data_IF_176424718301
#
_entry.id   IF_176424718301
#
_cell.length_a   1.000
_cell.length_b   1.000
_cell.length_c   1.000
_cell.angle_alpha   90.00
_cell.angle_beta   90.00
_cell.angle_gamma   90.00
#
_symmetry.space_group_name_H-M   'P 1'
#
loop_
_entity.id
_entity.type
_entity.pdbx_description
1 polymer ?
#
# COMPACT_ATOMS: atom_id res chain seq x y z
N UNK A 1 38.04 26.13 23.61
CA UNK A 1 37.73 24.99 24.92
C UNK A 1 36.33 24.81 24.97
N UNK A 2 36.01 23.84 24.25
CA UNK A 2 34.40 22.97 24.20
C UNK A 2 34.62 22.08 24.79
N UNK A 3 33.93 22.00 26.22
CA UNK A 3 34.09 20.86 26.99
C UNK A 3 33.02 19.87 26.28
N UNK A 4 34.16 18.66 26.45
CA UNK A 4 33.45 17.33 26.00
C UNK A 4 32.42 17.01 26.51
N UNK A 5 31.25 16.79 26.16
CA UNK A 5 29.96 16.23 26.50
C UNK A 5 29.97 15.02 26.45
N UNK A 6 30.72 14.07 27.14
CA UNK A 6 30.43 12.75 27.40
C UNK A 6 29.31 12.20 27.30
N UNK A 7 28.84 11.20 27.00
CA UNK A 7 28.08 10.04 27.25
C UNK A 7 28.07 9.84 27.86
N UNK A 8 27.04 9.17 29.14
CA UNK A 8 27.01 8.96 30.20
C UNK A 8 27.18 7.00 30.19
N UNK A 9 26.95 6.65 29.06
CA UNK A 9 27.06 5.37 28.78
C UNK A 9 28.76 4.86 28.64
N UNK A 10 30.24 5.77 28.61
CA UNK A 10 31.07 5.80 28.57
C UNK A 10 31.83 6.05 29.66
N UNK A 11 31.83 6.15 30.67
CA UNK A 11 32.08 6.48 32.04
C UNK A 11 33.42 5.54 32.81
N UNK A 12 33.01 3.87 32.16
CA UNK A 12 34.10 2.84 32.51
C UNK A 12 35.01 2.44 31.78
N UNK A 13 35.50 3.22 30.63
CA UNK A 13 36.66 2.54 29.75
C UNK A 13 37.52 3.25 30.21
N UNK A 14 38.77 3.42 30.17
CA UNK A 14 40.13 3.81 30.19
C UNK A 14 41.09 4.74 29.76
N UNK A 15 40.56 4.12 28.34
CA UNK A 15 41.32 4.62 27.37
C UNK A 15 40.60 4.77 26.22
N UNK A 16 39.61 5.88 25.99
CA UNK A 16 39.47 6.68 24.70
C UNK A 16 40.01 7.76 24.60
N UNK A 17 41.28 7.15 23.73
CA UNK A 17 42.04 9.05 22.97
C UNK A 17 40.84 9.56 22.09
N UNK A 18 40.79 10.82 22.49
CA UNK A 18 40.45 12.15 21.83
C UNK A 18 40.73 12.01 20.47
N UNK A 19 40.56 11.09 19.61
CA UNK A 19 40.65 11.66 18.32
C UNK A 19 39.90 11.68 17.51
N UNK A 20 39.50 12.68 16.71
CA UNK A 20 37.94 12.96 15.69
C UNK A 20 37.86 11.86 15.45
N UNK A 21 36.04 11.56 15.94
CA UNK A 21 35.23 10.87 15.56
C UNK A 21 35.55 10.21 14.08
N UNK A 22 35.31 10.83 13.07
CA UNK A 22 35.92 11.29 11.65
C UNK A 22 36.86 11.80 11.20
N UNK A 23 37.59 10.76 10.32
CA UNK A 23 38.98 11.31 9.49
C UNK A 23 38.05 11.38 7.86
N UNK A 24 37.57 12.11 7.47
CA UNK A 24 37.15 12.44 6.55
C UNK A 24 38.05 13.56 5.12
N UNK A 25 38.29 13.16 4.27
CA UNK A 25 38.80 14.13 2.76
C UNK A 25 38.15 15.34 2.91
N UNK A 26 38.82 16.70 3.06
CA UNK A 26 38.11 18.01 2.85
C UNK A 26 37.03 17.49 1.43
N UNK A 27 35.60 17.84 1.58
CA UNK A 27 34.21 18.09 0.72
C UNK A 27 35.03 18.88 -0.30
N UNK A 28 34.99 18.03 -1.48
CA UNK A 28 35.71 19.00 -2.89
C UNK A 28 34.29 20.42 -3.13
N UNK A 29 34.71 21.07 -3.29
CA UNK A 29 33.04 21.94 -4.05
C UNK A 29 32.45 20.76 -5.09
N UNK A 30 31.09 20.52 -4.34
CA UNK A 30 30.94 19.87 -5.22
C UNK A 30 30.85 20.11 -6.79
N UNK A 31 30.79 19.58 -7.77
CA UNK A 31 31.21 19.71 -9.29
C UNK A 31 29.39 20.48 -9.70
N UNK A 32 29.68 21.58 -10.16
CA UNK A 32 28.41 22.57 -10.42
C UNK A 32 28.02 21.76 -11.07
N UNK A 33 26.95 20.77 -10.97
CA UNK A 33 26.44 20.06 -12.10
C UNK A 33 25.12 20.87 -13.00
N UNK A 34 24.77 22.25 -12.80
CA UNK A 34 24.69 23.12 -13.39
C UNK A 34 24.58 23.02 -15.16
N UNK A 35 25.78 22.66 -15.57
CA UNK A 35 26.37 21.67 -16.84
C UNK A 35 24.94 20.08 -16.95
N UNK A 36 23.99 20.10 -17.14
CA UNK A 36 23.18 19.48 -17.81
C UNK A 36 24.09 19.35 -19.22
N UNK A 37 24.45 18.06 -19.55
CA UNK A 37 24.44 18.14 -20.85
C UNK A 37 23.66 18.70 -21.96
N UNK A 38 23.64 19.58 -22.73
CA UNK A 38 22.85 19.55 -23.49
C UNK A 38 22.01 18.74 -24.48
N UNK A 39 20.66 19.03 -24.10
CA UNK A 39 19.99 17.55 -23.97
C UNK A 39 20.03 17.59 -25.92
N UNK A 40 20.73 15.96 -26.26
CA UNK A 40 20.64 15.71 -27.61
C UNK A 40 19.70 16.87 -28.81
N UNK A 41 20.41 17.09 -29.52
CA UNK A 41 19.55 17.63 -30.62
C UNK A 41 18.95 17.03 -31.26
N UNK A 42 17.86 16.87 -30.98
CA UNK A 42 16.83 15.77 -31.72
C UNK A 42 16.52 16.36 -33.22
N UNK A 43 17.41 17.45 -33.58
CA UNK A 43 16.76 18.08 -34.89
C UNK A 43 17.64 17.61 -35.79
N UNK A 44 17.25 16.04 -36.22
CA UNK A 44 17.43 15.51 -37.52
C UNK A 44 16.91 16.38 -38.92
N UNK A 45 17.70 16.65 -39.76
CA UNK A 45 16.70 17.39 -40.97
C UNK A 45 15.70 16.11 -41.96
N UNK A 46 15.96 14.47 -41.30
CA UNK A 46 14.88 14.18 -41.92
C UNK A 46 14.34 12.99 -41.51
N UNK A 47 13.43 14.06 -39.88
CA UNK A 47 13.03 13.31 -39.04
C UNK A 47 12.34 14.60 -38.33
N UNK A 48 11.12 14.24 -38.84
CA UNK A 48 9.90 15.50 -38.48
C UNK A 48 9.58 15.10 -36.94
N UNK A 49 9.45 16.12 -36.08
CA UNK A 49 9.68 16.41 -34.33
C UNK A 49 8.56 16.67 -34.60
N UNK A 50 7.39 15.95 -34.33
CA UNK A 50 5.79 16.41 -34.03
C UNK A 50 5.81 16.13 -32.73
N UNK A 51 5.33 17.63 -31.89
CA UNK A 51 5.13 17.40 -30.36
C UNK A 51 3.65 16.85 -30.16
N UNK A 52 3.26 15.97 -29.53
CA UNK A 52 1.81 15.35 -29.50
C UNK A 52 1.47 16.17 -28.30
N UNK A 53 0.53 16.87 -28.52
CA UNK A 53 -0.37 17.76 -27.52
C UNK A 53 -1.93 16.50 -27.30
N UNK A 54 -1.33 15.71 -25.86
CA UNK A 54 -2.39 14.62 -25.23
C UNK A 54 -3.63 15.25 -25.29
N UNK A 55 -4.05 16.50 -24.82
CA UNK A 55 -5.15 17.04 -24.97
C UNK A 55 -5.83 17.47 -26.29
N UNK A 56 -4.92 17.92 -27.25
CA UNK A 56 -5.53 18.20 -28.55
C UNK A 56 -6.31 16.80 -29.30
N UNK A 57 -5.08 16.10 -28.96
CA UNK A 57 -5.35 14.54 -29.21
C UNK A 57 -6.55 13.51 -29.11
N UNK A 58 -6.86 13.91 -27.71
CA UNK A 58 -7.85 13.13 -27.20
C UNK A 58 -9.54 14.02 -27.22
N UNK A 59 -9.20 15.31 -27.70
CA UNK A 59 -9.98 16.10 -28.51
C UNK A 59 -10.47 15.03 -29.81
N UNK A 60 -9.57 15.52 -30.51
CA UNK A 60 -10.15 14.83 -31.94
C UNK A 60 -10.65 13.43 -31.67
N UNK A 61 -10.29 12.30 -30.84
CA UNK A 61 -10.17 11.12 -30.84
C UNK A 61 -11.49 10.36 -30.35
N UNK A 62 -12.25 11.50 -29.14
CA UNK A 62 -13.61 11.06 -28.43
C UNK A 62 -14.15 10.83 -28.74
N UNK A 63 -14.59 11.72 -30.36
CA UNK A 63 -16.07 11.47 -30.65
C UNK A 63 -15.74 10.26 -32.02
N UNK A 64 -14.61 9.69 -32.04
CA UNK A 64 -14.24 8.53 -32.77
C UNK A 64 -14.54 6.96 -31.88
N UNK A 65 -15.67 6.61 -32.16
CA UNK A 65 -15.86 5.18 -31.77
C UNK A 65 -15.63 4.27 -32.44
N UNK A 66 -14.73 3.16 -32.40
CA UNK A 66 -13.85 2.00 -33.17
C UNK A 66 -15.10 0.89 -32.85
N UNK A 67 -15.82 0.29 -34.10
CA UNK A 67 -16.32 -0.73 -34.13
C UNK A 67 -15.61 -1.98 -34.36
N UNK A 68 -14.94 -2.77 -32.87
CA UNK A 68 -14.12 -3.72 -32.99
C UNK A 68 -15.20 -4.90 -32.76
N UNK A 69 -16.20 -5.01 -33.39
CA UNK A 69 -17.33 -6.17 -33.91
C UNK A 69 -16.93 -7.15 -34.88
N UNK A 70 -16.23 -6.85 -36.08
CA UNK A 70 -15.80 -7.40 -36.60
C UNK A 70 -14.12 -8.36 -37.22
N UNK A 71 -13.80 -7.52 -35.93
CA UNK A 71 -12.34 -7.95 -35.95
C UNK A 71 -12.44 -9.66 -35.59
N UNK A 72 -12.57 -10.47 -36.55
CA UNK A 72 -12.61 -12.05 -36.40
C UNK A 72 -11.22 -12.64 -36.50
N UNK A 73 -10.40 -12.42 -35.79
CA UNK A 73 -8.47 -12.92 -35.73
C UNK A 73 -8.44 -14.34 -35.70
N UNK A 74 -9.64 -15.03 -36.24
CA UNK A 74 -9.68 -16.33 -37.00
C UNK A 74 -9.27 -16.83 -38.27
N UNK A 75 -10.05 -15.30 -38.76
CA UNK A 75 -9.70 -15.17 -40.70
C UNK A 75 -8.25 -14.71 -41.24
N UNK A 76 -7.23 -14.60 -40.35
CA UNK A 76 -5.67 -14.28 -40.58
C UNK A 76 -5.27 -15.65 -41.08
N UNK A 77 -5.34 -15.22 -42.30
CA UNK A 77 -4.86 -16.27 -43.04
C UNK A 77 -3.12 -15.74 -43.04
N UNK A 78 -2.91 -15.72 -41.96
CA UNK A 78 -1.18 -16.28 -41.96
C UNK A 78 -1.31 -17.10 -43.23
N UNK A 79 -0.06 -16.37 -44.03
CA UNK A 79 0.82 -17.25 -44.85
C UNK A 79 2.18 -17.91 -44.00
N UNK A 80 1.71 -18.70 -43.17
CA UNK A 80 2.62 -19.14 -42.10
C UNK A 80 2.10 -20.59 -41.10
N UNK A 81 3.01 -21.70 -41.37
CA UNK A 81 2.48 -22.34 -40.72
C UNK A 81 0.90 -23.09 -40.11
N UNK A 82 0.23 -23.81 -41.29
CA UNK A 82 -0.65 -24.57 -40.50
C UNK A 82 0.29 -25.98 -39.36
N UNK A 83 -0.28 -25.83 -38.07
CA UNK A 83 -0.20 -26.93 -37.43
C UNK A 83 -1.40 -27.86 -37.99
N UNK A 84 -1.10 -28.72 -38.74
CA UNK A 84 -2.06 -29.89 -39.22
C UNK A 84 -2.97 -30.72 -38.05
N UNK A 85 -3.70 -30.21 -37.56
CA UNK A 85 -4.90 -31.15 -36.72
C UNK A 85 -5.16 -32.04 -37.38
N UNK A 86 -4.03 -33.41 -38.02
CA UNK A 86 -4.81 -34.60 -38.05
C UNK A 86 -6.16 -34.82 -37.95
N UNK A 87 -7.04 -35.16 -39.00
CA UNK A 87 -8.33 -35.49 -38.44
C UNK A 87 -8.40 -36.59 -37.69
N UNK A 88 -8.88 -36.46 -36.33
CA UNK A 88 -9.25 -37.46 -35.68
C UNK A 88 -9.96 -39.18 -36.05
N UNK A 89 -9.54 -39.71 -36.17
CA UNK A 89 -10.31 -41.08 -36.53
C UNK A 89 -11.45 -41.39 -36.03
N UNK A 90 -12.77 -41.76 -36.48
CA UNK A 90 -13.75 -42.37 -35.20
C UNK A 90 -13.55 -42.88 -34.26
N UNK A 91 -12.46 -43.78 -33.80
CA UNK A 91 -12.23 -44.56 -32.96
C UNK A 91 -11.34 -43.79 -32.15
N UNK A 92 -10.13 -42.42 -32.68
CA UNK A 92 -10.25 -41.94 -31.89
C UNK A 92 -10.83 -40.38 -31.46
N UNK A 93 -11.69 -40.62 -32.05
CA UNK A 93 -12.47 -39.28 -30.92
C UNK A 93 -13.46 -39.74 -30.34
N UNK A 94 -13.74 -40.89 -30.34
CA UNK A 94 -14.07 -41.95 -29.32
C UNK A 94 -13.64 -42.35 -27.88
N UNK A 95 -12.39 -42.78 -28.16
CA UNK A 95 -11.60 -42.55 -27.31
C UNK A 95 -11.14 -41.60 -26.34
N UNK A 96 -11.58 -39.97 -27.17
CA UNK A 96 -11.03 -38.89 -26.09
C UNK A 96 -12.29 -38.31 -25.56
N UNK A 97 -13.74 -38.76 -26.33
CA UNK A 97 -14.88 -38.64 -25.72
C UNK A 97 -15.30 -39.38 -24.28
N UNK A 98 -14.65 -40.69 -24.31
CA UNK A 98 -15.06 -41.41 -23.35
C UNK A 98 -14.01 -40.96 -22.07
N UNK A 99 -12.89 -40.34 -22.53
CA UNK A 99 -11.72 -39.60 -21.73
C UNK A 99 -12.31 -38.10 -20.81
N UNK A 100 -12.99 -37.55 -21.86
CA UNK A 100 -13.73 -36.27 -21.51
C UNK A 100 -14.99 -36.83 -20.73
N UNK A 101 -15.41 -37.81 -20.88
CA UNK A 101 -16.96 -38.22 -20.07
C UNK A 101 -16.62 -38.68 -18.58
N UNK A 102 -15.39 -39.37 -18.46
CA UNK A 102 -14.80 -39.60 -17.26
C UNK A 102 -14.38 -38.54 -16.54
N UNK A 103 -13.47 -37.88 -17.49
CA UNK A 103 -13.17 -36.25 -16.69
C UNK A 103 -14.45 -35.49 -16.03
N UNK A 104 -15.35 -35.81 -16.94
CA UNK A 104 -16.66 -34.77 -16.21
C UNK A 104 -17.51 -35.50 -15.28
N UNK A 105 -16.86 -36.55 -15.13
CA UNK A 105 -17.42 -37.72 -14.15
C UNK A 105 -16.87 -37.32 -13.05
N UNK A 106 -15.97 -37.23 -13.06
CA UNK A 106 -14.87 -36.94 -11.38
C UNK A 106 -14.94 -35.78 -11.45
N UNK A 107 -15.32 -34.30 -11.89
CA UNK A 107 -15.21 -33.21 -11.75
C UNK A 107 -16.57 -32.85 -11.38
N UNK A 108 -17.97 -33.88 -11.94
CA UNK A 108 -19.51 -33.25 -10.85
C UNK A 108 -18.93 -34.11 -9.83
N UNK A 109 -18.49 -35.48 -9.13
CA UNK A 109 -18.11 -36.07 -8.13
C UNK A 109 -17.55 -34.77 -7.26
N UNK A 110 -16.65 -33.97 -7.64
CA UNK A 110 -15.82 -33.08 -7.03
C UNK A 110 -17.00 -31.50 -6.58
N UNK A 111 -17.97 -31.74 -7.76
CA UNK A 111 -18.62 -30.27 -7.41
C UNK A 111 -19.66 -30.66 -6.43
N UNK A 112 -20.25 -32.03 -6.84
CA UNK A 112 -21.00 -32.21 -5.35
C UNK A 112 -20.43 -32.41 -4.35
N UNK A 113 -19.23 -32.62 -4.16
CA UNK A 113 -18.76 -32.76 -2.69
C UNK A 113 -18.12 -31.02 -2.67
N UNK A 114 -18.23 -30.37 -2.92
CA UNK A 114 -18.03 -28.95 -2.97
C UNK A 114 -18.76 -28.52 -2.79
N UNK A 115 -20.69 -28.70 -3.43
CA UNK A 115 -21.67 -28.17 -3.27
C UNK A 115 -22.06 -28.75 -1.53
N UNK A 116 -22.06 -29.75 -1.19
CA UNK A 116 -22.06 -30.07 0.32
C UNK A 116 -21.04 -29.20 0.94
N UNK A 117 -20.00 -29.42 1.00
CA UNK A 117 -19.06 -28.63 2.19
C UNK A 117 -19.59 -27.33 1.66
N UNK A 118 -19.94 -26.66 0.72
CA UNK A 118 -20.32 -24.95 0.58
C UNK A 118 -21.41 -24.84 1.54
N UNK A 119 -22.58 -26.44 1.04
CA UNK A 119 -23.63 -26.02 1.63
C UNK A 119 -23.80 -26.20 3.42
N UNK A 120 -22.73 -26.90 4.01
CA UNK A 120 -22.13 -27.32 5.31
C UNK A 120 -21.97 -26.11 6.04
N UNK A 121 -21.00 -25.16 5.29
CA UNK A 121 -20.16 -23.96 5.42
C UNK A 121 -20.93 -23.54 5.90
N UNK A 122 -21.82 -22.94 4.80
CA UNK A 122 -23.07 -21.78 4.63
C UNK A 122 -24.21 -22.00 6.09
N UNK A 123 -24.14 -23.27 6.38
CA UNK A 123 -24.80 -23.68 7.58
C UNK A 123 -24.79 -23.80 8.98
N UNK A 124 -23.32 -23.49 9.01
CA UNK A 124 -22.33 -23.30 10.30
C UNK A 124 -21.74 -21.78 10.69
N UNK A 125 -21.57 -20.91 9.51
CA UNK A 125 -22.14 -19.40 9.20
C UNK A 125 -23.04 -18.27 9.83
N UNK A 126 -24.39 -18.88 10.73
CA UNK A 126 -25.17 -17.70 10.83
C UNK A 126 -25.27 -17.60 12.47
N UNK A 127 -24.20 -16.79 13.06
CA UNK A 127 -24.16 -16.10 13.98
C UNK A 127 -25.50 -15.28 14.21
N UNK A 128 -26.73 -15.25 14.80
CA UNK A 128 -27.79 -14.35 14.81
C UNK A 128 -27.08 -13.52 15.36
N UNK A 129 -26.80 -12.10 14.81
CA UNK A 129 -26.82 -10.43 15.49
C UNK A 129 -27.35 -10.31 14.58
N UNK A 130 -28.85 -10.28 14.65
CA UNK A 130 -29.75 -9.02 14.80
C UNK A 130 -29.37 -7.85 15.90
N UNK A 131 -28.41 -6.94 15.26
CA UNK A 131 -28.61 -5.22 16.13
C UNK A 131 -28.34 -4.28 14.98
N UNK A 132 -29.16 -3.86 14.33
CA UNK A 132 -29.15 -2.27 14.01
C UNK A 132 -28.26 -2.32 12.99
N UNK A 133 -28.11 -2.30 11.76
CA UNK A 133 -26.98 -2.08 10.68
C UNK A 133 -27.56 -2.34 9.11
N UNK A 134 -28.84 -1.19 9.22
CA UNK A 134 -29.47 -1.46 7.74
C UNK A 134 -29.45 0.68 7.19
N UNK A 135 -29.45 1.08 8.57
CA UNK A 135 -29.34 2.70 8.75
C UNK A 135 -28.22 3.38 8.65
N UNK A 136 -27.39 2.31 9.14
CA UNK A 136 -25.69 3.00 9.15
C UNK A 136 -24.50 3.19 8.28
N UNK A 137 -25.12 2.15 7.15
CA UNK A 137 -24.59 1.72 5.92
C UNK A 137 -24.66 3.34 4.84
N UNK A 138 -25.64 3.55 4.77
CA UNK A 138 -26.14 4.45 3.72
C UNK A 138 -25.68 5.50 4.38
N UNK A 139 -25.85 6.46 5.39
CA UNK A 139 -25.40 7.19 5.58
C UNK A 139 -23.95 7.10 5.77
N UNK A 140 -22.80 6.09 6.24
CA UNK A 140 -21.51 6.43 6.22
C UNK A 140 -20.77 6.08 4.67
N UNK A 141 -21.55 5.47 3.43
CA UNK A 141 -21.10 5.38 2.72
C UNK A 141 -21.71 7.06 2.28
N UNK A 142 -22.43 7.51 2.47
CA UNK A 142 -22.63 9.57 2.09
C UNK A 142 -21.66 10.26 2.89
N UNK A 143 -21.28 10.10 3.77
CA UNK A 143 -20.02 10.75 4.53
C UNK A 143 -18.41 10.12 4.45
N UNK A 144 -18.61 9.22 3.88
CA UNK A 144 -17.46 8.87 3.32
C UNK A 144 -17.19 9.87 1.68
N UNK A 145 -18.42 9.43 0.84
CA UNK A 145 -18.07 10.35 -0.20
C UNK A 145 -18.20 11.58 -0.59
N UNK A 146 -18.95 12.30 0.48
CA UNK A 146 -18.52 14.11 0.69
C UNK A 146 -17.40 14.48 1.12
N UNK A 147 -16.42 13.44 2.21
CA UNK A 147 -15.34 13.85 2.68
C UNK A 147 -14.47 13.50 1.93
N UNK A 148 -14.29 12.27 0.62
CA UNK A 148 -13.94 12.21 -0.74
C UNK A 148 -13.62 13.30 -1.65
N UNK A 149 -14.97 13.29 -1.49
CA UNK A 149 -15.11 14.79 -2.57
C UNK A 149 -14.62 16.30 -2.13
N UNK A 150 -14.38 16.42 -0.75
CA UNK A 150 -13.99 17.38 -0.22
C UNK A 150 -12.38 17.48 -0.09
N UNK A 151 -12.00 16.23 0.04
CA UNK A 151 -10.29 15.83 0.24
C UNK A 151 -10.07 16.01 -1.72
N UNK A 152 -10.46 15.59 -2.64
CA UNK A 152 -10.32 16.40 -4.24
C UNK A 152 -10.34 17.22 -4.05
N UNK A 153 -11.11 18.65 -3.78
CA UNK A 153 -11.15 19.88 -3.36
C UNK A 153 -10.01 20.48 -3.32
N UNK A 154 -9.63 19.72 -1.95
CA UNK A 154 -8.55 20.09 -1.45
C UNK A 154 -7.50 19.84 -2.20
N UNK A 155 -7.07 18.52 -2.56
CA UNK A 155 -5.95 18.50 -3.73
C UNK A 155 -5.51 19.26 -4.77
N UNK A 156 -7.35 19.48 -5.57
CA UNK A 156 -7.24 20.55 -6.76
C UNK A 156 -6.63 21.77 -6.43
N UNK A 157 -6.88 22.07 -5.51
CA UNK A 157 -6.47 23.78 -4.52
C UNK A 157 -5.36 23.72 -4.48
N UNK A 158 -4.63 22.32 -3.63
CA UNK A 158 -3.07 22.48 -3.28
C UNK A 158 -2.44 22.47 -4.80
N UNK A 159 -2.75 21.43 -5.40
CA UNK A 159 -2.25 21.53 -7.03
C UNK A 159 -2.09 22.72 -7.50
N UNK A 160 -3.10 23.55 -7.52
CA UNK A 160 -3.24 24.93 -7.89
C UNK A 160 -2.40 25.86 -7.08
N UNK A 161 -1.67 25.61 -5.78
CA UNK A 161 -0.94 26.41 -4.99
C UNK A 161 0.40 26.12 -5.58
N UNK A 162 0.61 24.43 -5.64
CA UNK A 162 1.89 24.22 -6.23
C UNK A 162 2.52 24.56 -7.27
N UNK A 163 1.45 24.37 -8.22
CA UNK A 163 2.09 24.81 -9.64
C UNK A 163 2.25 26.25 -9.88
N UNK A 164 1.78 27.20 -8.55
CA UNK A 164 2.51 29.06 -8.45
C UNK A 164 3.09 29.06 -7.51
N UNK A 165 3.66 28.25 -7.03
CA UNK A 165 4.98 28.16 -6.07
C UNK A 165 6.41 27.05 -6.48
N UNK A 166 5.56 26.11 -7.56
CA UNK A 166 6.73 25.04 -8.30
C UNK A 166 8.13 25.78 -8.84
N UNK A 167 8.05 27.00 -9.08
CA UNK A 167 9.28 27.94 -9.63
C UNK A 167 10.36 28.29 -8.43
N UNK A 168 10.03 28.06 -7.59
CA UNK A 168 10.53 28.71 -6.31
C UNK A 168 10.92 27.52 -4.69
N UNK A 169 11.76 26.32 -5.39
CA UNK A 169 11.69 25.00 -4.73
C UNK A 169 13.01 25.55 -3.96
N UNK A 170 13.67 26.85 -3.93
CA UNK A 170 15.01 26.76 -3.39
C UNK A 170 15.27 28.60 -2.60
N UNK A 171 14.19 29.14 -2.60
CA UNK A 171 14.49 30.10 -1.47
C UNK A 171 13.03 30.55 -0.64
N UNK A 172 13.25 30.99 0.42
CA UNK A 172 12.13 31.68 1.19
C UNK A 172 11.92 32.99 0.64
N UNK A 173 10.37 32.71 0.01
CA UNK A 173 9.70 33.95 -0.97
C UNK A 173 9.63 34.95 -0.21
N UNK A 174 9.24 35.02 1.09
CA UNK A 174 9.26 36.47 2.18
C UNK A 174 10.42 36.69 2.35
N UNK A 175 11.30 36.59 2.40
CA UNK A 175 12.74 36.73 2.18
C UNK A 175 12.99 37.60 1.17
N UNK A 176 13.26 37.22 -0.09
CA UNK A 176 12.87 37.87 -1.45
C UNK A 176 12.29 38.94 -1.58
N UNK A 177 10.79 39.15 -1.51
CA UNK A 177 10.34 39.64 -0.89
C UNK A 177 10.48 41.06 -0.57
N UNK A 178 10.91 40.63 0.75
CA UNK A 178 11.33 41.89 2.07
C UNK A 178 12.86 42.57 1.48
N UNK A 179 13.43 41.35 0.74
CA UNK A 179 14.88 42.19 -0.23
C UNK A 179 14.48 43.07 -1.08
N UNK A 180 13.29 42.70 -1.73
CA UNK A 180 12.92 43.80 -2.82
C UNK A 180 12.42 44.77 -2.58
N UNK A 181 11.56 44.40 -1.75
CA UNK A 181 11.20 45.60 -0.99
C UNK A 181 12.01 46.76 -0.39
N UNK A 182 12.96 46.35 -0.06
CA UNK A 182 14.32 47.20 0.77
C UNK A 182 14.57 47.10 -0.41
N UNK A 183 15.03 47.09 -1.45
CA UNK A 183 15.92 47.74 -2.88
C UNK A 183 14.74 48.48 -3.85
N UNK A 184 13.80 48.40 -3.73
CA UNK A 184 12.89 49.67 -4.48
C UNK A 184 12.97 50.85 -3.41
N UNK A 185 12.86 50.54 -1.87
CA UNK A 185 12.79 51.69 -0.80
C UNK A 185 13.53 52.31 -0.78
N UNK A 186 14.97 51.60 -1.33
CA UNK A 186 16.55 52.07 -1.20
C UNK A 186 16.60 53.01 -2.65
N UNK A 187 15.73 52.30 -3.97
CA UNK A 187 15.70 53.36 -4.98
C UNK A 187 14.57 54.56 -5.01
N UNK A 188 13.55 54.38 -4.27
CA UNK A 188 12.76 55.39 -4.31
C UNK A 188 13.58 56.52 -3.25
N UNK A 189 14.58 56.80 -2.18
CA UNK A 189 15.11 57.78 -0.91
C UNK A 189 16.25 57.79 -1.39
N UNK A 190 16.77 57.64 -2.94
CA UNK A 190 18.00 57.88 -3.00
C UNK A 190 18.70 59.14 -2.48
N UNK A 191 18.12 60.17 -2.30
CA UNK A 191 19.14 61.13 -1.64
C UNK A 191 19.28 61.27 0.15
N UNK A 192 19.02 60.70 0.51
CA UNK A 192 18.83 60.09 2.56
C UNK A 192 20.07 59.42 2.76
N UNK A 193 20.44 58.15 1.57
CA UNK A 193 20.84 57.50 1.82
C UNK A 193 22.72 57.64 1.97
N UNK A 194 23.44 58.51 1.27
CA UNK A 194 24.49 58.69 1.11
C UNK A 194 25.09 59.32 2.69
N UNK A 195 24.04 60.22 3.23
CA UNK A 195 24.20 60.52 4.52
C UNK A 195 24.27 59.37 5.60
N UNK A 196 22.91 58.34 5.72
CA UNK A 196 23.27 56.87 6.18
C UNK A 196 24.23 56.72 6.21
N UNK A 197 25.08 56.22 4.79
CA UNK A 197 26.02 55.24 4.63
C UNK A 197 27.34 55.69 5.34
N UNK A 198 27.24 56.90 5.57
CA UNK A 198 28.65 57.69 5.85
C UNK A 198 28.50 57.69 7.73
N UNK A 199 27.38 58.09 8.40
CA UNK A 199 27.12 58.10 9.31
C UNK A 199 27.32 56.49 9.58
N UNK A 200 26.99 55.50 9.58
CA UNK A 200 27.40 53.79 9.65
C UNK A 200 28.99 53.26 9.64
N UNK A 201 29.26 53.77 8.25
CA UNK A 201 30.68 53.76 8.15
C UNK A 201 31.68 54.08 9.71
N UNK A 202 31.38 55.23 10.08
CA UNK A 202 31.76 55.85 11.48
C UNK A 202 31.46 55.16 12.58
N UNK A 203 30.28 54.43 12.86
CA UNK A 203 29.56 53.77 13.90
C UNK A 203 30.04 52.21 13.63
N UNK A 204 30.47 52.04 12.33
CA UNK A 204 30.95 50.53 12.20
C UNK A 204 32.61 50.51 12.87
N UNK A 205 33.61 51.38 12.69
CA UNK A 205 34.53 51.56 13.12
C UNK A 205 34.95 52.34 14.27
N UNK A 206 33.92 52.22 15.26
CA UNK A 206 33.63 52.72 16.50
C UNK A 206 33.72 51.16 16.99
N UNK A 207 32.60 50.36 16.55
CA UNK A 207 32.24 48.69 17.05
C UNK A 207 33.58 48.41 16.82
N UNK A 208 34.29 48.38 16.07
CA UNK A 208 35.61 47.63 15.71
C UNK A 208 36.08 47.22 17.07
N UNK A 209 36.68 48.17 17.70
CA UNK A 209 37.01 48.14 18.89
C UNK A 209 36.75 46.93 19.87
N UNK A 210 35.32 46.47 19.87
CA UNK A 210 34.83 45.86 21.20
C UNK A 210 34.74 44.06 20.84
N UNK A 211 35.15 44.09 19.79
CA UNK A 211 34.87 42.48 18.92
C UNK A 211 35.61 41.21 19.70
N UNK A 212 36.59 41.67 20.65
CA UNK A 212 37.98 40.73 20.62
C UNK A 212 37.42 40.13 22.12
N UNK A 213 35.83 39.74 22.18
CA UNK A 213 36.17 39.06 23.90
C UNK A 213 35.70 37.57 23.40
N UNK A 214 35.78 36.91 24.32
CA UNK A 214 35.84 35.27 24.01
C UNK A 214 33.96 34.99 24.09
N UNK A 215 33.51 36.10 24.53
CA UNK A 215 31.86 36.12 24.84
C UNK A 215 31.71 36.20 23.44
N UNK A 216 32.21 37.49 22.62
CA UNK A 216 31.15 37.39 21.25
C UNK A 216 31.10 35.74 20.42
N UNK A 217 32.24 34.93 20.43
CA UNK A 217 32.78 33.51 19.97
C UNK A 217 31.43 32.91 20.37
N UNK A 218 31.47 32.64 21.79
CA UNK A 218 30.40 31.87 22.42
C UNK A 218 29.09 32.36 21.92
N UNK A 219 29.09 34.16 21.89
CA UNK A 219 27.52 34.46 21.71
C UNK A 219 26.79 33.83 19.76
N UNK A 220 28.29 34.12 18.89
CA UNK A 220 28.43 33.64 17.39
C UNK A 220 27.78 31.83 17.51
N UNK A 221 28.64 31.12 18.16
CA UNK A 221 28.31 29.63 18.33
C UNK A 221 26.85 29.64 18.92
N UNK A 222 26.14 30.51 19.89
CA UNK A 222 24.69 30.54 20.45
C UNK A 222 24.08 31.05 19.25
N UNK A 223 24.33 31.78 18.55
CA UNK A 223 23.20 32.30 17.38
C UNK A 223 23.50 31.89 15.94
N UNK A 224 24.05 31.04 15.69
CA UNK A 224 24.47 29.77 14.71
C UNK A 224 23.50 28.52 15.14
N UNK A 225 24.01 28.11 16.90
CA UNK A 225 22.63 26.84 17.30
C UNK A 225 21.24 27.45 17.57
N UNK A 226 21.13 28.57 17.94
CA UNK A 226 19.70 29.29 17.91
C UNK A 226 19.13 29.20 16.24
N UNK A 227 20.20 29.27 15.10
CA UNK A 227 19.64 29.38 14.07
C UNK A 227 18.46 28.28 13.28
N UNK A 228 19.53 27.24 13.71
CA UNK A 228 19.01 25.40 13.79
C UNK A 228 17.87 25.43 14.29
N UNK A 229 17.78 25.46 16.07
CA UNK A 229 16.94 25.45 16.44
C UNK A 229 15.68 26.27 16.30
N UNK A 230 15.24 27.18 15.59
CA UNK A 230 14.46 27.73 15.30
C UNK A 230 14.15 27.20 14.09
N UNK A 231 14.81 26.69 13.01
CA UNK A 231 14.23 25.81 12.16
C UNK A 231 13.50 24.24 12.13
N UNK A 232 13.84 23.65 13.09
CA UNK A 232 13.16 22.75 13.97
C UNK A 232 11.82 23.11 14.57
N UNK A 233 12.10 24.14 15.44
CA UNK A 233 10.85 24.74 15.99
C UNK A 233 9.53 25.08 15.00
N UNK A 234 10.51 25.20 14.07
CA UNK A 234 9.01 25.27 12.81
C UNK A 234 8.25 24.25 12.39
N UNK A 235 9.41 23.10 12.00
CA UNK A 235 8.84 21.78 11.49
C UNK A 235 8.12 20.68 12.45
N UNK A 236 8.76 20.80 14.24
CA UNK A 236 8.14 20.17 15.40
C UNK A 236 6.31 19.95 15.20
N UNK A 237 5.76 21.36 14.99
CA UNK A 237 4.02 20.91 15.32
C UNK A 237 3.88 20.14 14.21
N UNK A 238 4.25 19.83 13.55
CA UNK A 238 3.65 19.33 12.00
C UNK A 238 3.97 17.82 11.96
N UNK A 239 5.36 17.40 13.04
CA UNK A 239 6.27 15.94 13.08
C UNK A 239 4.85 15.73 13.67
N UNK A 240 4.63 16.73 14.95
CA UNK A 240 3.86 15.64 16.35
C UNK A 240 2.28 15.91 15.77
N UNK A 241 1.53 17.02 15.00
CA UNK A 241 0.65 16.33 14.36
C UNK A 241 0.47 15.04 13.48
N UNK A 242 1.58 14.73 12.48
CA UNK A 242 1.72 13.06 11.78
C UNK A 242 2.09 12.22 12.75
N UNK A 243 2.64 12.34 13.81
CA UNK A 243 2.51 11.34 14.73
C UNK A 243 1.71 10.98 15.83
N UNK A 244 0.87 11.93 15.43
CA UNK A 244 -0.85 11.55 16.16
C UNK A 244 -1.66 11.14 15.24
N UNK A 245 -1.77 11.58 14.33
CA UNK A 245 -2.48 10.70 12.99
C UNK A 245 -1.61 9.21 12.85
N UNK A 246 -0.73 9.04 12.73
CA UNK A 246 -0.23 7.88 12.75
C UNK A 246 -0.20 7.30 14.29
N UNK A 247 0.05 7.37 15.30
CA UNK A 247 -0.51 6.28 16.57
C UNK A 247 -2.34 6.60 16.41
N UNK A 248 -3.14 6.98 15.47
CA UNK A 248 -4.42 6.46 15.20
C UNK A 248 -4.48 5.03 14.17
N UNK A 249 -3.30 5.06 13.66
CA UNK A 249 -3.32 4.14 12.65
C UNK A 249 -2.65 2.69 13.50
N UNK A 250 -1.60 3.53 14.40
CA UNK A 250 -1.44 2.31 15.31
C UNK A 250 -2.04 1.47 16.42
N UNK A 251 -2.82 2.26 16.93
CA UNK A 251 -4.06 1.74 17.25
C UNK A 251 -4.91 0.81 16.78
N UNK A 252 -5.60 1.32 15.72
CA UNK A 252 -6.08 0.74 14.54
C UNK A 252 -5.54 -0.46 14.05
N UNK A 253 -4.65 -0.46 13.83
CA UNK A 253 -3.82 -1.96 13.19
C UNK A 253 -3.49 -2.78 14.72
N UNK A 254 -3.42 -2.25 15.82
CA UNK A 254 -3.35 -3.35 17.19
C UNK A 254 -4.90 -3.70 17.31
N UNK A 255 -5.45 -3.31 17.30
CA UNK A 255 -7.15 -3.37 16.85
C UNK A 255 -7.74 -4.73 16.40
N UNK A 256 -6.99 -4.32 15.29
CA UNK A 256 -6.93 -5.36 13.85
C UNK A 256 -6.75 -5.99 14.05
N UNK A 257 -5.17 -6.81 14.44
CA UNK A 257 -4.62 -7.57 15.19
C UNK A 257 -5.24 -8.74 16.26
N UNK A 258 -5.67 -7.72 16.96
CA UNK A 258 -6.10 -8.74 18.35
C UNK A 258 -7.47 -9.12 17.61
N UNK A 259 -8.50 -8.97 16.60
CA UNK A 259 -9.54 -8.78 16.00
C UNK A 259 -9.36 -10.61 15.32
N UNK A 260 -7.98 -10.49 14.58
CA UNK A 260 -7.40 -11.42 13.75
C UNK A 260 -6.96 -12.46 15.02
N UNK A 261 -6.19 -12.73 15.96
CA UNK A 261 -5.83 -13.40 16.88
C UNK A 261 -7.28 -13.92 17.76
N UNK A 262 -8.37 -13.45 17.65
CA UNK A 262 -9.76 -14.02 17.98
C UNK A 262 -10.04 -15.18 17.24
N UNK A 263 -10.60 -14.22 16.09
CA UNK A 263 -10.71 -15.38 14.52
C UNK A 263 -10.09 -16.47 14.62
N UNK A 264 -8.71 -16.18 14.44
CA UNK A 264 -7.74 -17.40 14.45
C UNK A 264 -8.26 -18.48 15.96
N UNK A 265 -8.23 -17.73 17.00
CA UNK A 265 -8.65 -19.05 18.27
C UNK A 265 -10.39 -19.52 17.75
N UNK A 266 -11.49 -18.69 16.98
CA UNK A 266 -12.63 -19.16 16.97
C UNK A 266 -12.20 -20.70 15.66
N UNK A 267 -11.56 -20.41 14.94
CA UNK A 267 -11.49 -21.20 13.92
C UNK A 267 -10.60 -22.20 13.78
N UNK A 268 -9.64 -22.18 15.20
CA UNK A 268 -8.70 -23.21 15.53
C UNK A 268 -9.68 -24.32 16.61
N UNK A 269 -10.83 -23.74 17.24
CA UNK A 269 -11.88 -24.51 17.91
C UNK A 269 -12.49 -25.41 17.09
N UNK A 270 -13.28 -24.70 15.92
CA UNK A 270 -14.49 -25.38 14.87
C UNK A 270 -13.60 -26.12 14.49
N UNK A 271 -12.18 -25.95 14.06
CA UNK A 271 -11.76 -27.52 13.25
C UNK A 271 -11.24 -28.17 14.56
N UNK A 272 -10.95 -28.17 15.97
CA UNK A 272 -11.24 -29.12 16.90
C UNK A 272 -12.93 -30.03 17.06
N UNK A 273 -13.77 -29.03 16.58
CA UNK A 273 -15.01 -29.33 17.06
C UNK A 273 -15.09 -30.61 15.64
N UNK A 274 -14.98 -29.78 13.93
CA UNK A 274 -15.27 -31.21 13.22
C UNK A 274 -14.47 -32.23 13.11
N UNK A 275 -12.58 -32.45 13.55
CA UNK A 275 -12.73 -33.39 14.00
C UNK A 275 -13.30 -34.41 15.32
N UNK A 276 -13.60 -34.04 16.50
CA UNK A 276 -14.58 -34.76 17.21
C UNK A 276 -15.97 -35.01 16.34
N UNK A 277 -16.45 -34.35 15.47
CA UNK A 277 -17.35 -34.67 14.66
C UNK A 277 -17.15 -35.84 13.97
N UNK A 278 -15.89 -36.06 13.48
CA UNK A 278 -15.66 -37.10 12.38
C UNK A 278 -15.17 -38.02 12.82
N UNK A 279 -14.96 -37.99 14.44
CA UNK A 279 -14.37 -39.39 14.63
C UNK A 279 -15.64 -40.11 15.24
N UNK A 280 -16.59 -38.95 15.72
CA UNK A 280 -18.22 -39.23 15.92
C UNK A 280 -18.75 -40.11 14.69
N UNK A 281 -18.99 -39.59 13.48
CA UNK A 281 -19.39 -40.10 12.56
C UNK A 281 -18.76 -41.56 12.38
N UNK A 282 -17.55 -41.95 12.63
CA UNK A 282 -16.39 -42.99 12.15
C UNK A 282 -16.70 -43.49 12.99
N UNK A 283 -17.52 -43.61 14.34
CA UNK A 283 -17.71 -44.44 15.22
C UNK A 283 -19.35 -44.69 15.29
N UNK A 284 -19.61 -43.89 14.86
CA UNK A 284 -21.41 -44.50 14.37
C UNK A 284 -21.99 -45.67 13.44
N UNK A 285 -20.89 -45.32 12.25
CA UNK A 285 -20.53 -45.67 11.08
C UNK A 285 -20.34 -47.18 11.50
N UNK A 286 -19.27 -47.64 12.28
CA UNK A 286 -18.97 -48.59 13.25
C UNK A 286 -19.61 -49.46 13.77
N UNK A 287 -20.97 -48.66 15.16
CA UNK A 287 -21.98 -49.25 15.30
C UNK A 287 -22.76 -49.76 14.60
N UNK A 288 -23.54 -49.26 13.14
CA UNK A 288 -24.38 -49.16 12.28
C UNK A 288 -24.09 -50.13 11.49
N UNK A 289 -22.92 -50.91 11.50
CA UNK A 289 -22.37 -52.05 10.47
C UNK A 289 -22.24 -53.28 11.54
N UNK A 290 -21.79 -52.98 12.70
CA UNK A 290 -22.30 -53.77 13.62
C UNK A 290 -24.08 -54.61 13.60
N UNK A 291 -24.71 -53.28 13.96
CA UNK A 291 -25.86 -53.69 14.25
C UNK A 291 -26.50 -54.28 12.77
N UNK A 292 -25.66 -53.86 11.81
CA UNK A 292 -26.31 -54.50 10.39
C UNK A 292 -26.01 -55.96 10.45
N UNK A 293 -24.58 -56.62 10.93
CA UNK A 293 -24.33 -57.96 10.94
C UNK A 293 -25.12 -58.61 12.07
N UNK A 294 -25.58 -58.09 13.13
CA UNK A 294 -26.45 -58.46 14.28
C UNK A 294 -27.68 -58.99 13.89
N UNK A 295 -28.32 -57.94 12.88
CA UNK A 295 -29.46 -57.94 12.08
C UNK A 295 -29.89 -59.14 11.40
N UNK A 296 -28.60 -59.46 10.40
CA UNK A 296 -28.51 -59.97 9.84
C UNK A 296 -28.49 -61.78 10.20
N UNK A 297 -27.64 -61.86 11.08
CA UNK A 297 -27.74 -62.90 12.39
C UNK A 297 -28.70 -63.46 12.60
N UNK A 298 -29.57 -62.43 13.01
CA UNK A 298 -31.19 -62.28 14.20
C UNK A 298 -31.89 -62.74 13.12
N UNK A 299 -31.90 -62.59 11.72
CA UNK A 299 -32.68 -62.73 10.51
C UNK A 299 -32.67 -64.20 9.98
N UNK A 300 -31.43 -64.57 9.80
CA UNK A 300 -30.54 -66.04 9.50
C UNK A 300 -31.65 -66.98 10.82
N UNK A 301 -31.45 -66.58 12.08
CA UNK A 301 -32.11 -67.71 12.75
C UNK A 301 -33.31 -67.57 12.58
N UNK A 302 -34.42 -65.96 12.82
CA UNK A 302 -35.43 -66.34 12.31
C UNK A 302 -36.16 -66.99 10.81
N UNK A 303 -35.40 -67.03 10.42
CA UNK A 303 -35.29 -67.87 8.80
C UNK A 303 -35.49 -69.07 9.08
N UNK A 304 -34.19 -69.74 9.94
CA UNK A 304 -34.01 -71.47 10.20
C UNK A 304 -35.15 -71.60 11.02
N UNK A 305 -35.47 -70.88 11.61
CA UNK A 305 -36.74 -71.88 12.74
C UNK A 305 -38.26 -71.48 12.17
N UNK A 306 -38.36 -70.52 10.74
CA UNK A 306 -39.82 -70.37 10.23
C UNK A 306 -39.85 -71.66 9.60
N UNK A 307 -38.86 -71.82 8.43
CA UNK A 307 -38.65 -72.66 7.72
C UNK A 307 -38.85 -74.05 7.74
N UNK A 308 -38.83 -74.13 8.82
CA UNK A 308 -39.16 -76.13 9.22
C UNK A 308 -40.85 -75.90 9.55
N UNK A 309 -41.37 -74.93 10.45
CA UNK A 309 -42.57 -74.50 10.62
C UNK A 309 -43.68 -74.48 9.41
N UNK A 310 -42.66 -73.67 8.44
CA UNK A 310 -43.50 -73.64 7.38
C UNK A 310 -44.05 -75.00 6.57
N UNK A 311 -42.64 -75.84 6.61
CA UNK A 311 -42.58 -76.67 5.79
C UNK A 311 -43.22 -78.10 6.41
N UNK A 312 -43.56 -77.91 7.52
CA UNK A 312 -44.87 -78.71 8.88
C UNK A 312 -46.27 -78.70 8.07
N UNK A 313 -46.14 -77.16 7.84
CA UNK A 313 -47.95 -76.49 7.65
C UNK A 313 -48.26 -76.65 5.95
N UNK A 314 -47.22 -76.85 5.11
CA UNK A 314 -47.46 -77.23 3.89
C UNK A 314 -47.11 -79.15 3.09
N UNK A 315 -47.50 -79.78 4.51
CA UNK A 315 -47.45 -81.24 4.74
C UNK A 315 -48.86 -81.61 5.15
#
# INVERSE_FOLDING_TARGET
MVDDATSPDRSGQVDMNSEPTTYETPDSPALDYTESPPPPEYQSEHIAIESVNSNSAREKFNASQVDGTSTDFRTIKTKGWHLSTRPESGVERIARLRREIEELATDLSDAEHASLSQGLEAACMTPNLATDSEATGKVASKTNLESIERLSLLESRISSIENRFNSTTEYNLAAQIDLLRLKVNAITENEVMEDIITRLKKMNDESATVAKSAVMSRLEELYEASGSIKGLAKSTPILVERLRSLQGIHESAAESKMRLDTVKAALNERRAEVANWSQALESMEEQMKLGMTTLHQNADVLASLVDPLLSRLNE
#
